data_IF_681366877854
#
_entry.id   IF_681366877854
#
_cell.length_a   1.000
_cell.length_b   1.000
_cell.length_c   1.000
_cell.angle_alpha   90.00
_cell.angle_beta   90.00
_cell.angle_gamma   90.00
#
_symmetry.space_group_name_H-M   'P 1'
#
loop_
_entity.id
_entity.type
_entity.pdbx_description
1 polymer ?
#
# COMPACT_ATOMS: atom_id res chain seq x y z
N UNK A 1 41.73 -22.71 7.71
CA UNK A 1 41.27 -23.60 8.51
C UNK A 1 39.82 -22.96 8.66
N UNK A 2 39.06 -24.21 8.04
CA UNK A 2 37.52 -24.22 7.58
C UNK A 2 36.97 -24.49 8.60
N UNK A 3 36.46 -22.89 8.80
CA UNK A 3 34.50 -22.72 9.69
C UNK A 3 33.54 -23.29 8.72
N UNK A 4 33.82 -24.50 8.80
CA UNK A 4 31.85 -25.55 9.33
C UNK A 4 30.95 -24.67 8.27
N UNK A 5 30.48 -24.11 7.28
CA UNK A 5 29.64 -24.16 6.42
C UNK A 5 28.42 -25.37 6.77
N UNK A 6 27.90 -24.84 8.11
CA UNK A 6 26.58 -25.64 8.16
C UNK A 6 25.36 -25.13 6.76
N UNK A 7 25.19 -26.09 6.59
CA UNK A 7 24.51 -26.12 5.60
C UNK A 7 23.13 -25.02 5.82
N UNK A 8 22.84 -24.44 5.65
CA UNK A 8 21.44 -23.85 5.97
C UNK A 8 20.00 -24.03 5.77
N UNK A 9 19.41 -25.05 6.51
CA UNK A 9 18.28 -25.80 5.99
C UNK A 9 17.41 -24.81 5.71
N UNK A 10 17.42 -23.50 5.70
CA UNK A 10 16.45 -22.29 5.16
C UNK A 10 17.56 -20.88 4.37
N UNK A 11 17.15 -20.92 3.35
CA UNK A 11 17.62 -19.94 2.30
C UNK A 11 17.78 -18.70 3.14
N UNK A 12 18.98 -18.39 3.49
CA UNK A 12 18.81 -16.71 4.08
C UNK A 12 17.80 -16.07 3.86
N UNK A 13 16.84 -15.43 4.34
CA UNK A 13 15.51 -15.05 3.99
C UNK A 13 16.07 -13.55 3.45
N UNK A 14 16.21 -13.07 2.43
CA UNK A 14 16.58 -11.89 2.21
C UNK A 14 15.57 -10.78 2.08
N UNK A 15 15.09 -10.18 3.25
CA UNK A 15 14.14 -8.97 3.64
C UNK A 15 14.44 -8.01 2.91
N UNK A 16 16.10 -7.49 2.87
CA UNK A 16 15.66 -6.09 1.58
C UNK A 16 15.56 -6.29 0.45
N UNK A 17 15.08 -7.73 0.38
CA UNK A 17 14.66 -7.70 -1.36
C UNK A 17 13.50 -7.70 -1.16
N UNK A 18 12.77 -8.07 0.08
CA UNK A 18 11.00 -8.22 -0.22
C UNK A 18 10.17 -6.30 0.39
N UNK A 19 11.58 -5.98 1.43
CA UNK A 19 11.07 -4.23 1.81
C UNK A 19 11.46 -3.64 0.49
N UNK A 20 12.97 -3.58 -0.67
CA UNK A 20 12.66 -3.41 -1.57
C UNK A 20 11.69 -3.05 -2.51
N UNK A 21 10.93 -3.89 -2.77
CA UNK A 21 10.31 -4.72 -3.73
C UNK A 21 9.15 -3.73 -3.72
N UNK A 22 8.48 -3.70 -2.11
CA UNK A 22 7.70 -3.20 -1.91
C UNK A 22 7.39 -1.35 -1.69
N UNK A 23 8.47 -1.08 -1.74
CA UNK A 23 8.67 0.63 -1.63
C UNK A 23 8.51 0.92 -3.49
N UNK A 24 8.97 0.55 -4.21
CA UNK A 24 8.90 0.19 -5.63
C UNK A 24 7.13 0.46 -5.72
N UNK A 25 6.79 -0.49 -4.98
CA UNK A 25 5.20 -0.92 -5.15
C UNK A 25 4.04 0.76 -4.23
N UNK A 26 5.27 1.13 -3.55
CA UNK A 26 4.24 2.67 -2.85
C UNK A 26 4.79 3.71 -3.89
N UNK A 27 5.30 3.75 -4.28
CA UNK A 27 5.80 4.49 -5.51
C UNK A 27 5.13 4.64 -6.78
N UNK A 28 4.43 3.00 -6.62
CA UNK A 28 3.59 2.87 -8.59
C UNK A 28 2.18 3.31 -8.01
N UNK A 29 1.95 2.85 -6.79
CA UNK A 29 0.60 3.31 -6.30
C UNK A 29 0.65 4.79 -6.53
N UNK A 30 1.36 5.60 -5.64
CA UNK A 30 1.38 6.88 -5.38
C UNK A 30 1.20 7.61 -7.08
N UNK A 31 1.83 7.17 -7.85
CA UNK A 31 1.41 7.58 -9.23
C UNK A 31 -0.30 7.63 -9.59
N UNK A 32 -0.41 6.18 -9.32
CA UNK A 32 -1.85 5.56 -10.19
C UNK A 32 -2.72 6.78 -9.67
N UNK A 33 -2.59 6.69 -7.71
CA UNK A 33 -3.04 8.01 -7.05
C UNK A 33 -3.52 9.08 -8.26
N UNK A 34 -2.65 9.66 -8.79
CA UNK A 34 -2.06 10.59 -9.07
C UNK A 34 -3.25 10.55 -10.33
N UNK A 35 -3.41 9.38 -11.19
CA UNK A 35 -3.87 9.49 -12.60
C UNK A 35 -5.56 8.86 -11.50
N UNK A 36 -5.92 8.72 -10.62
CA UNK A 36 -7.18 8.88 -10.37
C UNK A 36 -7.83 9.73 -9.73
N UNK A 37 -6.96 10.98 -9.87
CA UNK A 37 -7.51 12.43 -9.36
C UNK A 37 -7.81 13.26 -10.09
N UNK A 38 -6.86 12.70 -11.33
CA UNK A 38 -7.09 13.49 -13.01
C UNK A 38 -8.27 12.20 -13.57
N UNK A 39 -8.59 11.23 -13.27
CA UNK A 39 -9.85 11.22 -13.81
C UNK A 39 -10.72 11.32 -13.08
N UNK A 40 -11.25 11.51 -11.81
CA UNK A 40 -12.10 12.29 -11.40
C UNK A 40 -12.64 13.87 -11.79
N UNK A 41 -11.44 14.75 -11.76
CA UNK A 41 -11.17 16.09 -12.38
C UNK A 41 -11.90 16.03 -13.70
N UNK A 42 -11.98 15.32 -14.80
CA UNK A 42 -11.72 15.13 -15.97
C UNK A 42 -13.80 14.56 -15.90
N UNK A 43 -14.07 14.02 -14.94
CA UNK A 43 -15.48 12.97 -15.09
C UNK A 43 -16.12 14.60 -14.34
N UNK A 44 -15.59 15.66 -13.48
CA UNK A 44 -16.12 16.93 -12.94
C UNK A 44 -16.58 17.91 -13.97
N UNK A 45 -15.37 17.97 -15.26
CA UNK A 45 -14.83 18.90 -15.84
C UNK A 45 -15.98 18.61 -17.09
N UNK A 46 -16.09 17.23 -17.42
CA UNK A 46 -16.90 17.16 -18.98
C UNK A 46 -18.32 16.66 -18.63
N UNK A 47 -18.72 15.88 -17.57
CA UNK A 47 -20.40 15.20 -17.31
C UNK A 47 -21.17 16.28 -16.48
N UNK A 48 -22.15 16.71 -17.02
CA UNK A 48 -23.34 17.22 -16.09
C UNK A 48 -24.34 16.37 -15.78
N UNK A 49 -23.99 14.97 -15.44
CA UNK A 49 -24.17 14.21 -14.27
C UNK A 49 -25.02 14.76 -13.59
N UNK A 50 -25.59 14.01 -12.54
CA UNK A 50 -26.40 13.95 -11.49
C UNK A 50 -25.92 14.29 -9.82
N UNK A 51 -25.84 14.33 -8.97
CA UNK A 51 -24.48 14.88 -8.14
C UNK A 51 -24.35 13.71 -7.39
N UNK A 52 -25.17 12.38 -7.41
CA UNK A 52 -25.09 10.85 -7.24
C UNK A 52 -24.30 10.46 -7.32
N UNK A 53 -23.51 10.61 -9.12
CA UNK A 53 -22.18 9.64 -9.62
C UNK A 53 -21.02 10.74 -9.16
N UNK A 54 -21.10 12.13 -9.14
CA UNK A 54 -20.03 13.01 -8.11
C UNK A 54 -20.02 12.55 -7.20
N UNK A 55 -20.86 12.12 -6.17
CA UNK A 55 -20.51 11.50 -5.10
C UNK A 55 -19.65 10.85 -5.12
N UNK A 56 -20.08 9.37 -5.72
CA UNK A 56 -19.51 8.64 -5.63
C UNK A 56 -18.32 8.21 -6.07
N UNK A 57 -17.97 9.09 -7.10
CA UNK A 57 -16.54 9.48 -7.69
C UNK A 57 -15.56 9.99 -6.33
N UNK A 58 -16.06 10.96 -5.88
CA UNK A 58 -15.08 11.64 -4.78
C UNK A 58 -14.67 10.28 -3.49
N UNK A 59 -15.92 9.93 -3.42
CA UNK A 59 -15.75 8.83 -2.14
C UNK A 59 -14.84 7.82 -2.59
N UNK A 60 -15.41 7.10 -3.80
CA UNK A 60 -13.74 6.28 -4.44
C UNK A 60 -12.70 6.79 -4.51
N UNK A 61 -12.44 7.89 -4.31
CA UNK A 61 -11.08 8.45 -4.82
C UNK A 61 -10.50 8.84 -3.11
N UNK A 62 -11.02 9.43 -2.56
CA UNK A 62 -11.08 9.04 -0.84
C UNK A 62 -10.62 7.72 -0.39
N UNK A 63 -11.39 6.66 -0.74
CA UNK A 63 -10.86 5.60 -0.37
C UNK A 63 -9.65 5.17 -0.55
N UNK A 64 -9.39 5.00 -2.23
CA UNK A 64 -8.31 4.98 -2.69
C UNK A 64 -7.05 5.65 -2.47
N UNK A 65 -7.27 6.82 -1.72
CA UNK A 65 -6.18 7.66 -0.65
C UNK A 65 -5.59 7.05 0.87
N UNK A 66 -7.33 6.63 0.97
CA UNK A 66 -7.09 6.49 2.52
C UNK A 66 -6.15 5.21 2.30
N UNK A 67 -6.38 4.13 1.74
CA UNK A 67 -5.55 2.71 1.24
C UNK A 67 -4.47 3.01 1.11
N UNK A 68 -3.72 3.88 0.36
CA UNK A 68 -2.45 4.41 -0.22
C UNK A 68 -1.75 4.86 1.25
N UNK A 69 -2.38 5.75 1.95
CA UNK A 69 -1.84 6.10 2.91
C UNK A 69 -1.36 5.29 4.26
N UNK A 70 -2.30 4.66 4.22
CA UNK A 70 -2.15 3.16 4.97
C UNK A 70 -0.81 2.45 4.96
N UNK A 71 -0.78 2.40 3.63
CA UNK A 71 0.64 1.43 3.25
C UNK A 71 2.20 2.33 2.83
N UNK A 72 1.87 3.66 2.93
CA UNK A 72 2.88 4.79 3.37
C UNK A 72 3.41 4.65 5.03
N UNK A 73 2.44 4.52 5.89
CA UNK A 73 2.14 4.84 6.87
C UNK A 73 3.09 3.18 7.07
N UNK A 74 2.75 2.03 6.92
CA UNK A 74 3.35 0.98 6.81
C UNK A 74 4.78 0.48 6.59
N UNK A 75 4.92 1.07 5.75
CA UNK A 75 6.21 1.65 5.12
C UNK A 75 7.36 2.07 5.80
N UNK A 76 6.78 3.48 6.43
CA UNK A 76 7.26 4.14 7.51
C UNK A 76 7.86 3.54 8.97
N UNK A 77 6.43 2.31 9.14
CA UNK A 77 6.64 2.08 10.49
C UNK A 77 8.31 1.18 10.19
N UNK A 78 8.00 0.11 8.72
CA UNK A 78 9.02 -1.04 8.38
C UNK A 78 10.57 -0.08 8.30
N UNK A 79 10.51 0.60 7.64
CA UNK A 79 11.73 1.60 6.97
C UNK A 79 12.12 2.33 8.15
N UNK A 80 11.91 2.81 8.91
CA UNK A 80 12.40 4.25 9.84
C UNK A 80 11.95 3.52 11.36
N UNK A 81 10.90 2.99 11.68
CA UNK A 81 10.76 2.68 13.46
C UNK A 81 11.82 1.66 13.34
N UNK A 82 11.74 0.70 12.82
CA UNK A 82 12.24 -0.87 13.26
C UNK A 82 13.12 -1.41 11.77
N UNK A 83 14.48 -0.16 11.25
CA UNK A 83 15.09 -0.72 10.20
C UNK A 83 16.30 -2.00 11.25
N UNK A 84 15.67 -2.95 10.43
CA UNK A 84 16.83 -3.93 10.40
C UNK A 84 16.61 -5.12 11.59
N UNK A 85 14.86 -5.18 11.99
CA UNK A 85 14.09 -6.02 12.53
C UNK A 85 12.93 -6.94 11.82
N UNK A 86 13.75 -7.73 11.98
CA UNK A 86 12.62 -8.83 10.73
C UNK A 86 11.76 -9.73 11.53
N UNK A 87 11.71 -9.34 12.55
CA UNK A 87 10.52 -9.99 13.67
C UNK A 87 9.48 -8.93 13.58
N UNK A 88 9.48 -8.12 12.77
CA UNK A 88 8.52 -6.90 12.87
C UNK A 88 7.90 -7.11 11.80
N UNK A 89 8.66 -7.62 10.24
CA UNK A 89 8.01 -7.93 9.04
C UNK A 89 7.08 -9.71 9.06
N UNK A 90 7.16 -10.19 10.42
CA UNK A 90 6.63 -11.29 10.70
C UNK A 90 4.71 -11.07 10.99
N UNK A 91 4.69 -9.90 11.86
CA UNK A 91 3.85 -9.31 12.54
C UNK A 91 3.11 -8.10 11.34
N UNK A 92 1.82 -8.93 11.51
CA UNK A 92 0.65 -8.66 10.41
C UNK A 92 0.08 -7.03 10.96
N UNK A 93 0.69 -5.94 10.45
CA UNK A 93 0.57 -4.38 10.99
C UNK A 93 -1.26 -4.31 11.29
N UNK A 94 -1.79 -3.46 12.07
CA UNK A 94 -2.76 -2.49 12.24
C UNK A 94 -3.28 -2.27 11.57
N UNK A 95 -2.40 -1.38 9.93
CA UNK A 95 -2.98 -0.78 9.07
C UNK A 95 -3.02 -1.89 7.66
N UNK A 96 -2.86 -2.75 8.05
CA UNK A 96 -3.28 -4.22 6.86
C UNK A 96 -4.40 -4.60 7.27
N UNK A 97 -5.31 -4.68 8.18
CA UNK A 97 -6.35 -5.32 8.77
C UNK A 97 -7.71 -3.83 8.16
N UNK A 98 -7.39 -2.46 8.53
CA UNK A 98 -7.57 -1.56 7.85
C UNK A 98 -7.69 -1.64 6.70
N UNK A 99 -6.67 -2.15 5.90
CA UNK A 99 -6.78 -1.80 4.49
C UNK A 99 -7.76 -3.01 3.76
N UNK A 100 -8.32 -4.35 4.57
CA UNK A 100 -9.16 -4.90 3.86
C UNK A 100 -10.53 -4.23 4.03
N UNK A 101 -10.83 -3.46 5.33
CA UNK A 101 -11.70 -2.93 5.65
C UNK A 101 -11.88 -2.07 4.41
N UNK A 102 -11.36 -1.09 4.56
CA UNK A 102 -11.61 -0.31 2.89
C UNK A 102 -11.80 -0.91 1.41
N UNK A 103 -10.93 -1.76 1.14
CA UNK A 103 -11.62 -2.28 0.02
C UNK A 103 -13.05 -3.14 0.01
N UNK A 104 -12.94 -3.90 1.01
CA UNK A 104 -14.60 -3.99 1.42
C UNK A 104 -15.48 -2.62 1.17
N UNK A 105 -15.26 -1.89 1.32
CA UNK A 105 -16.56 -0.96 1.15
C UNK A 105 -16.28 -0.09 -0.09
N UNK A 106 -15.01 -0.59 -0.74
CA UNK A 106 -15.02 -0.19 -2.53
C UNK A 106 -15.63 -1.13 -3.21
N UNK A 107 -15.34 -2.23 -2.78
CA UNK A 107 -16.16 -3.05 -4.08
C UNK A 107 -17.91 -3.12 -3.62
N UNK A 108 -18.14 -2.86 -2.30
CA UNK A 108 -20.07 -2.62 -2.30
C UNK A 108 -20.20 -0.86 -2.67
N UNK A 109 -19.14 -0.39 -3.04
CA UNK A 109 -19.70 0.53 -3.88
C UNK A 109 -20.20 0.64 -4.96
#
# INVERSE_FOLDING_TARGET
MNSTSIPTLFPPFDTSSTVGTGYWGVIGTSVLLGCTVLQAYFYFRDNNDGWRLKGLVISLCALDTVSWAFFVYVYYYYLVKNFGNDLVLIAVPWPFVAELFVENIVTLL
#
